data_IF_751952063474
#
_entry.id   IF_751952063474
#
_cell.length_a   1.000
_cell.length_b   1.000
_cell.length_c   1.000
_cell.angle_alpha   90.00
_cell.angle_beta   90.00
_cell.angle_gamma   90.00
#
_symmetry.space_group_name_H-M   'P 1'
#
loop_
_entity.id
_entity.type
_entity.pdbx_description
1 polymer ?
#
# COMPACT_ATOMS: atom_id res chain seq x y z
N UNK A 1 46.83 -20.76 -29.79
CA UNK A 1 47.94 -19.45 -29.38
C UNK A 1 47.10 -17.99 -29.25
N UNK A 2 46.71 -17.45 -27.85
CA UNK A 2 46.68 -17.63 -26.33
C UNK A 2 45.61 -17.30 -26.04
N UNK A 3 44.80 -17.46 -24.63
CA UNK A 3 44.93 -17.45 -23.52
C UNK A 3 44.49 -16.02 -22.99
N UNK A 4 43.91 -16.02 -21.92
CA UNK A 4 42.86 -16.49 -20.67
C UNK A 4 42.41 -15.76 -19.61
N UNK A 5 41.69 -16.66 -18.67
CA UNK A 5 40.69 -16.03 -17.93
C UNK A 5 41.35 -15.18 -17.26
N UNK A 6 40.35 -13.78 -16.79
CA UNK A 6 40.64 -13.30 -15.45
C UNK A 6 39.13 -12.65 -15.26
N UNK A 7 38.73 -13.31 -14.31
CA UNK A 7 38.97 -13.89 -12.64
C UNK A 7 38.79 -12.40 -11.53
N UNK A 8 37.88 -12.51 -11.06
CA UNK A 8 37.19 -12.06 -9.55
C UNK A 8 35.47 -11.96 -9.42
N UNK A 9 34.65 -13.65 -9.35
CA UNK A 9 34.71 -13.95 -7.76
C UNK A 9 34.60 -12.90 -6.89
N UNK A 10 33.09 -13.65 -5.96
CA UNK A 10 32.57 -12.36 -4.51
C UNK A 10 31.70 -11.59 -4.65
N UNK A 11 30.71 -11.51 -3.64
CA UNK A 11 29.95 -12.09 -3.14
C UNK A 11 28.48 -11.77 -3.17
N UNK A 12 27.80 -12.69 -2.72
CA UNK A 12 26.48 -12.78 -2.77
C UNK A 12 25.96 -11.76 -1.45
N UNK A 13 24.18 -11.80 -1.66
CA UNK A 13 23.10 -10.82 -0.84
C UNK A 13 22.87 -9.60 -1.18
N UNK A 14 21.80 -9.25 -1.13
CA UNK A 14 20.55 -9.85 -0.63
C UNK A 14 19.65 -9.34 -1.88
N UNK A 15 18.60 -10.59 -1.65
CA UNK A 15 17.34 -10.19 -2.73
C UNK A 15 16.31 -9.38 -1.30
N UNK A 16 15.65 -8.40 -2.45
CA UNK A 16 14.20 -7.96 -2.03
C UNK A 16 13.75 -7.64 -3.27
N UNK A 17 12.57 -8.01 -3.41
CA UNK A 17 11.46 -7.76 -4.03
C UNK A 17 11.62 -7.20 -5.70
N UNK A 18 11.20 -8.23 -6.32
CA UNK A 18 10.76 -8.39 -7.63
C UNK A 18 9.36 -7.68 -7.14
N UNK A 19 8.94 -6.24 -7.22
CA UNK A 19 7.40 -5.85 -6.80
C UNK A 19 7.63 -5.15 -8.47
N UNK A 20 6.85 -5.71 -9.32
CA UNK A 20 6.41 -4.88 -10.13
C UNK A 20 6.32 -3.73 -10.20
N UNK A 21 7.21 -2.64 -10.54
CA UNK A 21 6.72 -1.63 -11.43
C UNK A 21 6.16 -1.71 -12.95
N UNK A 22 5.00 -2.24 -12.63
CA UNK A 22 3.63 -2.31 -13.41
C UNK A 22 3.21 -1.16 -13.52
N UNK A 23 4.05 -0.02 -15.08
CA UNK A 23 3.54 1.00 -15.57
C UNK A 23 2.16 0.07 -16.06
N UNK A 24 1.30 0.56 -15.55
CA UNK A 24 -0.22 0.09 -16.39
C UNK A 24 -1.08 0.83 -15.98
N UNK A 25 -1.96 2.13 -16.23
CA UNK A 25 -3.18 2.33 -16.20
C UNK A 25 -3.10 3.25 -15.00
N UNK A 26 -2.16 4.51 -15.49
CA UNK A 26 -2.54 5.44 -14.77
C UNK A 26 -3.84 6.34 -15.08
N UNK A 27 -5.01 5.81 -14.21
CA UNK A 27 -5.89 6.51 -14.87
C UNK A 27 -6.30 7.71 -13.53
N UNK A 28 -5.31 9.06 -13.93
CA UNK A 28 -6.30 10.12 -13.58
C UNK A 28 -6.28 9.94 -11.51
N UNK A 29 -5.25 9.56 -11.41
CA UNK A 29 -5.70 9.21 -9.96
C UNK A 29 -4.84 10.74 -9.30
N UNK A 30 -5.47 11.84 -8.84
CA UNK A 30 -5.28 12.75 -8.04
C UNK A 30 -3.53 12.42 -6.91
N UNK A 31 -4.14 11.14 -6.29
CA UNK A 31 -3.33 10.78 -5.07
C UNK A 31 -1.69 10.12 -5.50
N UNK A 32 -1.24 9.95 -6.80
CA UNK A 32 0.38 9.33 -7.11
C UNK A 32 1.25 10.69 -6.99
N UNK A 33 0.60 11.85 -6.97
CA UNK A 33 1.60 13.21 -6.90
C UNK A 33 2.21 13.46 -5.22
N UNK A 34 1.39 13.00 -4.18
CA UNK A 34 1.51 14.16 -3.50
C UNK A 34 1.94 13.34 -1.73
N UNK A 35 2.18 11.81 -2.21
CA UNK A 35 3.35 11.22 -0.89
C UNK A 35 1.87 10.95 -0.13
N UNK A 36 0.38 10.83 -0.30
CA UNK A 36 -0.56 10.14 0.56
C UNK A 36 -1.26 8.74 0.47
N UNK A 37 -1.78 8.37 1.30
CA UNK A 37 -2.66 6.96 1.12
C UNK A 37 -4.11 7.89 0.43
N UNK A 38 -4.51 6.92 -0.83
CA UNK A 38 -5.40 7.26 -1.37
C UNK A 38 -6.13 5.64 -1.40
N UNK A 39 -7.37 5.98 -1.09
CA UNK A 39 -8.90 5.22 -0.82
C UNK A 39 -9.67 5.61 -1.73
N UNK A 40 -9.97 4.19 -2.70
CA UNK A 40 -11.27 4.46 -3.02
C UNK A 40 -12.31 3.42 -3.29
N UNK A 41 -13.61 4.97 -2.73
CA UNK A 41 -14.59 4.14 -2.37
C UNK A 41 -15.73 3.44 -3.40
N UNK A 42 -16.63 2.67 -3.29
CA UNK A 42 -17.80 2.66 -4.24
C UNK A 42 -19.32 3.68 -3.44
N UNK A 43 -18.89 4.73 -3.06
CA UNK A 43 -19.80 6.04 -2.28
C UNK A 43 -19.81 6.73 -3.49
N UNK A 44 -21.07 7.21 -3.83
CA UNK A 44 -21.45 8.20 -4.72
C UNK A 44 -20.97 9.38 -4.32
N UNK A 45 -20.95 9.75 -3.17
CA UNK A 45 -20.97 11.17 -2.93
C UNK A 45 -19.56 11.50 -2.69
N UNK A 46 -18.33 10.03 -2.32
CA UNK A 46 -17.25 10.41 -1.92
C UNK A 46 -16.15 9.40 -2.24
N UNK A 47 -15.95 8.84 -3.44
CA UNK A 47 -15.33 8.20 -4.04
C UNK A 47 -13.98 7.94 -4.28
N UNK A 48 -13.24 9.08 -3.56
CA UNK A 48 -12.09 9.33 -2.87
C UNK A 48 -11.56 9.92 -1.86
N UNK A 49 -10.90 8.93 -1.42
CA UNK A 49 -10.42 9.48 0.03
C UNK A 49 -8.90 9.72 0.29
N UNK A 50 -8.27 10.70 0.34
CA UNK A 50 -6.34 11.33 0.65
C UNK A 50 -6.64 11.57 2.03
N UNK A 51 -4.89 10.40 2.40
CA UNK A 51 -5.06 10.54 3.31
C UNK A 51 -3.40 11.08 3.51
N UNK A 52 -3.07 11.93 4.20
CA UNK A 52 -2.09 12.66 3.64
C UNK A 52 -0.72 11.33 4.74
N UNK A 53 0.56 11.65 4.85
CA UNK A 53 1.45 10.87 5.12
C UNK A 53 1.90 10.91 6.70
N UNK A 54 1.82 10.20 7.46
CA UNK A 54 1.34 10.19 8.88
C UNK A 54 0.56 10.21 9.78
N UNK A 55 -0.56 10.13 8.88
CA UNK A 55 -1.62 10.63 9.31
C UNK A 55 -2.90 9.39 9.49
N UNK A 56 -3.59 9.29 10.78
CA UNK A 56 -4.84 8.00 10.66
C UNK A 56 -5.93 9.02 9.90
N UNK A 57 -7.18 8.16 9.63
CA UNK A 57 -7.88 8.52 9.12
C UNK A 57 -9.15 7.22 9.22
N UNK A 58 -10.25 8.02 10.29
CA UNK A 58 -11.55 7.07 10.21
C UNK A 58 -12.57 7.55 9.31
N UNK A 59 -13.22 6.62 8.65
CA UNK A 59 -14.62 6.79 8.24
C UNK A 59 -15.73 6.63 9.33
N UNK A 60 -16.98 7.88 8.86
CA UNK A 60 -17.77 8.47 9.64
C UNK A 60 -18.73 6.98 9.86
N UNK A 61 -18.68 5.91 8.59
CA UNK A 61 -19.15 4.67 8.82
C UNK A 61 -18.25 3.60 7.87
N UNK A 62 -18.35 2.33 8.21
CA UNK A 62 -18.11 1.74 7.55
C UNK A 62 -18.29 1.58 6.21
N UNK A 63 -17.25 1.71 5.43
CA UNK A 63 -17.40 2.24 4.23
C UNK A 63 -16.63 1.26 2.95
N UNK A 64 -17.50 0.67 1.73
CA UNK A 64 -17.12 0.30 0.83
C UNK A 64 -15.97 0.65 0.19
N UNK A 65 -14.54 -0.11 0.38
CA UNK A 65 -13.32 0.46 -0.07
C UNK A 65 -13.17 -1.03 -1.40
N UNK A 66 -12.79 -0.01 -3.14
CA UNK A 66 -12.62 -0.97 -3.55
C UNK A 66 -11.25 -0.95 -3.74
N UNK A 67 -10.37 -0.27 -3.93
CA UNK A 67 -9.14 -0.27 -3.62
C UNK A 67 -8.39 0.83 -2.87
N UNK A 68 -6.88 0.78 -2.01
CA UNK A 68 -6.31 1.14 -0.83
C UNK A 68 -4.95 1.44 -1.90
N UNK A 69 -4.13 2.55 -2.59
CA UNK A 69 -3.41 3.08 -3.03
C UNK A 69 -2.57 3.44 -1.88
N UNK A 70 -0.89 2.78 -1.23
CA UNK A 70 -0.17 3.84 -0.64
C UNK A 70 0.97 4.16 -1.14
N UNK A 71 0.94 5.43 -1.72
CA UNK A 71 2.20 6.03 -2.43
C UNK A 71 2.93 6.44 -1.34
N UNK A 72 3.09 6.40 -0.08
CA UNK A 72 3.90 6.97 1.10
C UNK A 72 4.91 6.32 1.28
N UNK A 73 5.92 6.60 2.61
CA UNK A 73 7.45 5.99 2.92
C UNK A 73 6.96 4.96 3.64
N UNK A 74 5.41 4.84 4.63
CA UNK A 74 5.24 4.50 5.64
C UNK A 74 4.08 3.05 5.47
N UNK A 75 3.75 2.67 6.28
CA UNK A 75 3.05 0.71 6.55
C UNK A 75 1.47 1.71 6.95
N UNK A 76 0.52 1.11 6.32
CA UNK A 76 -0.43 1.02 6.61
C UNK A 76 -1.74 0.26 6.64
N UNK A 77 -2.51 0.20 8.26
CA UNK A 77 -2.99 -0.98 8.62
C UNK A 77 -4.95 -0.43 8.27
N UNK A 78 -5.54 -0.53 6.96
CA UNK A 78 -6.77 -0.47 6.87
C UNK A 78 -7.64 -1.59 7.78
N UNK A 79 -8.35 -1.06 8.54
CA UNK A 79 -9.59 -2.09 9.86
C UNK A 79 -10.29 -2.65 8.79
N UNK A 80 -10.43 -3.66 8.43
CA UNK A 80 -11.93 -4.41 7.49
C UNK A 80 -12.65 -4.89 8.06
N UNK A 81 -14.08 -5.42 7.87
CA UNK A 81 -14.79 -5.66 8.46
C UNK A 81 -15.65 -5.06 9.40
N UNK A 82 -17.17 -5.52 9.48
CA UNK A 82 -18.19 -4.87 10.38
C UNK A 82 -18.05 -6.48 11.00
N UNK A 83 -18.56 -6.20 12.32
CA UNK A 83 -18.93 -7.04 13.53
C UNK A 83 -18.03 -7.91 13.88
N UNK A 84 -16.37 -8.56 12.94
CA UNK A 84 -15.36 -9.51 13.14
C UNK A 84 -14.40 -7.97 12.98
N UNK A 85 -13.39 -7.99 13.65
CA UNK A 85 -12.07 -7.24 13.47
C UNK A 85 -11.22 -7.91 12.83
N UNK A 86 -10.71 -7.48 11.34
CA UNK A 86 -10.07 -7.63 10.82
C UNK A 86 -8.96 -6.53 10.31
N UNK A 87 -8.05 -6.36 9.50
CA UNK A 87 -6.95 -5.67 9.28
C UNK A 87 -6.19 -6.03 8.39
N UNK A 88 -6.28 -5.40 6.99
CA UNK A 88 -5.61 -5.58 6.21
C UNK A 88 -3.91 -4.38 6.18
N UNK A 89 -3.02 -5.23 6.05
CA UNK A 89 -1.48 -3.97 5.74
C UNK A 89 -1.50 -3.46 4.96
N UNK A 90 -1.22 -2.41 4.26
CA UNK A 90 -0.88 -1.45 2.96
C UNK A 90 0.18 -1.18 3.11
N UNK A 91 1.79 -1.77 2.62
CA UNK A 91 2.85 -1.60 2.73
C UNK A 91 2.72 -0.22 1.41
N UNK A 92 4.00 0.33 1.79
CA UNK A 92 4.53 1.71 1.09
C UNK A 92 4.62 1.22 -0.31
N UNK A 93 4.26 2.12 -1.26
CA UNK A 93 4.68 1.47 -3.03
C UNK A 93 3.27 0.25 -3.43
N UNK A 94 2.53 -0.19 -2.60
CA UNK A 94 1.54 -1.22 -2.96
C UNK A 94 0.35 -0.94 -2.92
N UNK A 95 -0.48 -1.64 -4.11
CA UNK A 95 -1.96 -1.43 -3.86
C UNK A 95 -2.48 -2.58 -3.30
N UNK A 96 -3.73 -2.42 -2.17
CA UNK A 96 -4.33 -3.46 -2.07
C UNK A 96 -5.95 -3.63 -2.73
N UNK A 97 -6.33 -4.29 -3.23
CA UNK A 97 -7.49 -4.32 -4.28
C UNK A 97 -8.47 -5.14 -3.51
N UNK A 98 -9.70 -4.63 -3.69
CA UNK A 98 -11.14 -5.41 -3.14
C UNK A 98 -12.25 -4.97 -3.71
N UNK A 99 -13.75 -5.73 -3.25
CA UNK A 99 -14.14 -5.01 -2.49
C UNK A 99 -14.32 -5.24 -0.74
N UNK A 100 -13.72 -4.61 0.01
CA UNK A 100 -13.95 -4.32 1.23
C UNK A 100 -14.62 -3.23 2.03
N UNK A 101 -14.99 -3.76 3.75
CA UNK A 101 -15.52 -2.54 3.91
C UNK A 101 -14.44 -1.80 5.18
N UNK A 102 -13.96 -0.70 4.64
CA UNK A 102 -12.86 -0.53 5.97
C UNK A 102 -13.64 0.65 7.08
N UNK A 103 -12.98 0.84 7.97
CA UNK A 103 -13.77 1.78 9.42
C UNK A 103 -12.74 2.53 9.38
N UNK A 104 -11.71 2.14 9.80
CA UNK A 104 -10.33 3.35 9.89
C UNK A 104 -8.75 2.86 8.62
N UNK A 105 -7.95 4.07 8.58
CA UNK A 105 -6.98 3.60 7.77
C UNK A 105 -5.83 4.06 9.13
N UNK A 106 -5.19 3.00 9.80
CA UNK A 106 -3.85 3.69 10.45
C UNK A 106 -2.55 3.70 10.30
N UNK A 107 -1.74 4.58 10.68
CA UNK A 107 0.11 4.53 10.20
C UNK A 107 0.34 3.32 11.30
N UNK A 108 0.72 2.20 10.39
CA UNK A 108 1.69 1.40 11.52
C UNK A 108 3.20 1.66 12.04
N UNK A 109 3.36 2.06 13.18
CA UNK A 109 4.50 2.25 13.71
C UNK A 109 5.26 1.23 14.72
N UNK A 110 6.35 0.47 13.44
CA UNK A 110 7.10 -0.61 13.49
C UNK A 110 7.16 -1.72 12.78
N UNK A 111 7.74 -2.82 13.49
CA UNK A 111 7.67 -3.62 12.45
C UNK A 111 6.45 -5.30 12.53
N UNK A 112 5.60 -3.99 13.54
CA UNK A 112 4.11 -5.08 13.48
C UNK A 112 3.31 -5.97 12.31
N UNK A 113 2.39 -6.54 12.51
CA UNK A 113 1.32 -6.81 11.51
C UNK A 113 0.48 -6.30 12.09
N UNK A 114 -0.72 -5.75 11.35
CA UNK A 114 -1.83 -5.02 11.66
C UNK A 114 -2.67 -5.84 13.05
N UNK A 115 -2.82 -4.89 13.95
CA UNK A 115 -3.93 -5.72 15.02
C UNK A 115 -4.68 -5.93 15.18
N UNK A 116 -5.33 -7.52 14.61
CA UNK A 116 -6.58 -7.84 15.13
C UNK A 116 -7.29 -7.35 16.24
#
# INVERSE_FOLDING_TARGET
>A
MRAVLVGATMTAMAAFGTGAAGASDADSISCHITGSVCIYTNDIYNQEVEVVEGQDYTFARATEVVSINNDTTLTYCAKTGGHSLSSVTVPPGQIVEGPFTVSSVTVLVGSGTCPV
#
